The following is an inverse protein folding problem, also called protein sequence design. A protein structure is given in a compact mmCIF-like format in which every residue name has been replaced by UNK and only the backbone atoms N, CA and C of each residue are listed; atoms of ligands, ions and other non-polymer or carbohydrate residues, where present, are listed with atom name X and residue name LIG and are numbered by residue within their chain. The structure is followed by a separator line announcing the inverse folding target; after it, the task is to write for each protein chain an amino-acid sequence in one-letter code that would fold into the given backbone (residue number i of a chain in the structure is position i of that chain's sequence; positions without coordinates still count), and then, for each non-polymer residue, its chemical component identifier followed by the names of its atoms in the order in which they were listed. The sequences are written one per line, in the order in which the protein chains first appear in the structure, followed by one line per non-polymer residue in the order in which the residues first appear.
data_IF_608417443497
#
_entry.id   IF_608417443497
#
_cell.length_a   1.000
_cell.length_b   1.000
_cell.length_c   1.000
_cell.angle_alpha   90.00
_cell.angle_beta   90.00
_cell.angle_gamma   90.00
#
_symmetry.space_group_name_H-M   'P 1'
#
loop_
_entity.id
_entity.type
_entity.pdbx_description
1 polymer ?
#
# COMPACT_ATOMS: atom_id res chain seq x y z
N UNK A 1 12.11 -1.48 1.19
CA UNK A 1 12.10 -2.79 2.12
C UNK A 1 11.24 -3.77 1.38
N UNK A 2 10.79 -4.89 1.57
CA UNK A 2 10.43 -5.67 0.81
C UNK A 2 9.68 -7.04 1.58
N UNK A 3 8.64 -7.43 1.50
CA UNK A 3 8.02 -8.79 2.11
C UNK A 3 7.90 -8.34 3.71
N UNK A 4 7.54 -7.75 3.87
CA UNK A 4 7.49 -6.91 5.81
C UNK A 4 5.80 -7.45 6.02
N UNK A 5 4.97 -7.63 5.39
CA UNK A 5 3.48 -8.38 5.51
C UNK A 5 3.51 -8.96 6.73
N UNK A 6 2.72 -8.94 7.86
CA UNK A 6 2.24 -9.60 8.67
C UNK A 6 3.37 -9.42 9.83
N UNK A 7 4.82 -8.85 9.73
CA UNK A 7 5.78 -8.43 10.17
C UNK A 7 5.95 -7.45 11.59
N UNK A 8 5.05 -5.97 10.68
CA UNK A 8 4.56 -4.64 11.20
C UNK A 8 3.71 -4.44 11.42
N UNK A 9 3.36 -4.12 12.93
CA UNK A 9 2.46 -3.56 13.90
C UNK A 9 1.97 -2.32 13.40
N UNK A 10 3.15 -1.28 13.16
CA UNK A 10 2.67 0.37 12.87
C UNK A 10 3.19 0.26 11.60
N UNK A 11 2.53 0.71 10.23
CA UNK A 11 3.59 1.35 9.50
C UNK A 11 3.89 2.38 8.98
N UNK A 12 3.43 3.69 9.83
CA UNK A 12 3.44 4.63 10.07
C UNK A 12 4.96 5.12 10.70
N UNK A 13 5.12 4.07 11.87
CA UNK A 13 6.43 4.73 13.12
C UNK A 13 7.30 4.04 12.00
N UNK A 14 7.22 2.69 10.70
CA UNK A 14 8.36 2.02 9.75
C UNK A 14 8.24 2.80 9.06
N UNK A 15 7.86 3.95 8.46
CA UNK A 15 8.28 4.58 7.22
C UNK A 15 8.72 6.33 7.91
N UNK A 16 8.32 6.98 9.43
CA UNK A 16 8.61 8.04 9.89
C UNK A 16 10.28 7.65 9.44
N UNK A 17 10.50 6.29 10.48
CA UNK A 17 11.81 5.85 10.51
C UNK A 17 12.60 5.88 9.64
N UNK A 18 12.19 5.05 8.01
CA UNK A 18 12.71 4.95 6.99
C UNK A 18 13.15 6.27 6.67
N UNK A 19 12.05 7.29 6.65
CA UNK A 19 12.04 9.47 6.45
C UNK A 19 13.54 9.38 7.26
N UNK A 20 13.39 9.33 8.03
CA UNK A 20 14.89 9.88 9.30
C UNK A 20 15.84 9.35 8.45
N UNK A 21 15.67 8.17 7.97
CA UNK A 21 17.62 7.38 7.66
C UNK A 21 17.60 8.33 6.43
N UNK A 22 16.65 8.54 5.73
CA UNK A 22 17.17 8.70 4.33
C UNK A 22 17.56 10.55 4.23
N UNK A 23 18.42 10.60 3.60
CA UNK A 23 19.19 12.24 3.17
C UNK A 23 17.91 12.62 2.47
N UNK A 24 17.85 14.12 2.69
CA UNK A 24 16.81 14.75 1.99
C UNK A 24 16.84 14.56 0.03
N UNK A 25 16.04 14.92 -0.29
CA UNK A 25 15.87 14.58 -1.62
C UNK A 25 16.33 12.99 -2.38
N UNK A 26 16.75 11.88 -1.10
CA UNK A 26 16.68 10.32 -1.63
C UNK A 26 15.49 9.94 -1.74
N UNK A 27 15.19 8.55 -1.80
CA UNK A 27 14.20 7.41 -1.95
C UNK A 27 13.99 6.23 -0.92
N UNK A 28 13.09 6.35 -0.87
CA UNK A 28 12.63 4.59 -0.04
C UNK A 28 11.42 4.21 -1.11
N UNK A 29 11.84 2.75 -1.38
CA UNK A 29 11.11 1.75 -2.63
C UNK A 29 10.83 0.82 -1.04
N UNK A 30 8.95 0.46 -1.29
CA UNK A 30 8.93 -0.81 -0.44
C UNK A 30 7.97 -1.67 -1.65
N UNK A 31 8.31 -3.07 -1.45
CA UNK A 31 7.70 -4.04 -2.34
C UNK A 31 6.72 -5.10 -1.76
N UNK A 32 5.75 -4.96 -1.49
CA UNK A 32 4.90 -5.80 -0.14
C UNK A 32 3.69 -6.95 -1.57
N UNK A 33 3.38 -7.64 -0.79
CA UNK A 33 2.09 -8.67 -1.44
C UNK A 33 0.94 -8.42 -0.30
N UNK A 34 0.20 -9.43 -0.66
CA UNK A 34 -0.52 -9.69 0.37
C UNK A 34 -0.34 -11.84 -0.13
N UNK A 35 -0.44 -12.10 1.00
CA UNK A 35 -1.23 -13.90 0.67
C UNK A 35 -2.35 -14.17 0.35
N UNK A 36 -2.90 -13.41 -0.11
CA UNK A 36 -4.43 -13.64 -0.57
C UNK A 36 -4.29 -13.95 -2.24
N UNK A 37 -4.95 -14.89 -2.97
CA UNK A 37 -4.33 -15.34 -4.33
C UNK A 37 -5.84 -15.09 -5.08
N UNK A 38 -5.56 -14.54 -6.60
CA UNK A 38 -6.42 -14.60 -7.29
C UNK A 38 -6.51 -15.43 -8.16
N UNK A 39 -7.80 -15.26 -9.22
CA UNK A 39 -7.24 -15.82 -10.23
C UNK A 39 -8.35 -14.98 -11.45
N UNK A 40 -7.77 -14.69 -12.67
CA UNK A 40 -8.75 -14.57 -13.77
C UNK A 40 -9.83 -15.39 -14.36
N UNK A 41 -9.53 -16.54 -14.52
CA UNK A 41 -10.89 -17.67 -14.54
C UNK A 41 -11.43 -18.05 -14.09
N UNK A 42 -11.96 -17.46 -12.36
CA UNK A 42 -12.27 -17.61 -11.33
C UNK A 42 -12.12 -18.84 -10.46
N UNK A 43 -11.61 -19.98 -10.77
CA UNK A 43 -10.88 -21.01 -10.22
C UNK A 43 -10.84 -20.75 -8.71
N UNK A 44 -10.52 -19.55 -8.51
CA UNK A 44 -10.08 -19.59 -6.53
C UNK A 44 -10.96 -18.43 -6.04
N UNK A 45 -12.23 -19.32 -5.33
CA UNK A 45 -13.32 -18.46 -5.10
C UNK A 45 -13.08 -18.06 -3.44
N UNK A 46 -13.92 -17.51 -3.36
CA UNK A 46 -14.06 -16.61 -1.59
C UNK A 46 -15.17 -17.72 -1.01
N UNK A 47 -16.04 -17.89 -1.31
CA UNK A 47 -17.20 -19.14 -1.25
C UNK A 47 -16.77 -20.16 0.15
N UNK A 48 -15.53 -20.56 -0.39
CA UNK A 48 -15.05 -21.82 1.18
C UNK A 48 -14.63 -22.94 0.16
N UNK A 49 -14.88 -22.94 -1.55
CA UNK A 49 -15.66 -24.18 -1.97
C UNK A 49 -13.92 -24.22 -2.03
N UNK A 50 -12.47 -23.49 -2.16
CA UNK A 50 -11.31 -23.59 -2.76
C UNK A 50 -10.24 -23.49 -1.63
N UNK A 51 -9.33 -24.03 -1.59
CA UNK A 51 -8.59 -23.96 -0.39
C UNK A 51 -8.10 -22.22 -0.71
N UNK A 52 -7.42 -22.31 -1.45
CA UNK A 52 -7.36 -20.60 -2.16
C UNK A 52 -8.52 -19.97 -2.21
N UNK A 53 -8.45 -18.56 -1.66
CA UNK A 53 -9.71 -17.78 -1.62
C UNK A 53 -10.71 -17.80 -0.66
N UNK A 54 -10.70 -19.24 -0.32
CA UNK A 54 -11.81 -19.39 0.50
C UNK A 54 -11.19 -19.44 2.36
N UNK A 55 -10.86 -21.00 2.75
CA UNK A 55 -10.29 -20.85 3.95
C UNK A 55 -8.55 -20.64 4.46
N UNK A 56 -8.04 -19.96 3.13
CA UNK A 56 -6.57 -19.38 3.19
C UNK A 56 -6.49 -18.02 4.09
N UNK A 57 -7.11 -17.00 3.08
CA UNK A 57 -7.15 -16.50 3.29
C UNK A 57 -8.16 -15.64 4.41
N UNK A 58 -8.92 -16.49 4.49
CA UNK A 58 -9.93 -16.49 6.32
C UNK A 58 -8.19 -16.47 7.48
N UNK A 59 -7.92 -17.86 7.30
CA UNK A 59 -7.02 -17.84 8.48
C UNK A 59 -5.92 -16.67 8.02
N UNK A 60 -5.64 -16.03 7.21
CA UNK A 60 -4.51 -14.98 7.42
C UNK A 60 -5.08 -13.34 7.81
N UNK A 61 -6.43 -13.60 7.64
CA UNK A 61 -6.83 -12.19 7.91
C UNK A 61 -7.29 -11.91 9.49
N UNK A 62 -7.75 -13.37 9.76
CA UNK A 62 -7.53 -13.79 11.29
C UNK A 62 -6.47 -13.72 12.26
N UNK A 63 -5.67 -14.51 11.34
CA UNK A 63 -4.28 -14.46 12.31
C UNK A 63 -3.44 -13.15 12.30
N UNK A 64 -3.73 -12.14 10.71
CA UNK A 64 -3.20 -10.44 11.25
C UNK A 64 -4.12 -9.67 12.18
N UNK A 65 -5.22 -10.19 12.51
CA UNK A 65 -5.95 -9.40 13.45
C UNK A 65 -5.31 -10.00 14.92
N UNK A 66 -5.77 -11.02 15.20
CA UNK A 66 -5.38 -11.99 16.16
C UNK A 66 -3.50 -11.44 17.20
N UNK A 67 -2.37 -10.98 15.91
CA UNK A 67 -1.19 -10.98 16.17
C UNK A 67 -0.93 -9.40 16.19
N UNK A 68 -1.75 -8.47 15.47
CA UNK A 68 -1.80 -7.01 15.69
C UNK A 68 -0.62 -6.66 13.95
N UNK A 69 -0.65 -8.20 13.59
CA UNK A 69 0.58 -7.39 12.43
C UNK A 69 -0.43 -8.02 11.23
N UNK A 70 -1.13 -6.47 10.59
CA UNK A 70 -2.31 -7.23 9.37
C UNK A 70 -1.33 -7.85 8.03
N UNK A 71 -1.86 -8.72 7.30
CA UNK A 71 -1.47 -9.35 6.27
C UNK A 71 -2.06 -9.22 5.20
N UNK A 72 -3.02 -7.68 5.34
CA UNK A 72 -3.75 -7.91 4.33
C UNK A 72 -3.17 -5.80 3.97
N UNK A 73 -1.61 -5.91 3.54
CA UNK A 73 -1.17 -4.67 3.88
C UNK A 73 -1.69 -3.61 2.39
N UNK A 74 -1.92 -4.48 1.07
CA UNK A 74 -2.76 -3.88 0.03
C UNK A 74 -3.88 -3.27 0.22
N UNK A 75 -4.65 -4.82 0.63
CA UNK A 75 -6.21 -4.41 0.58
C UNK A 75 -6.46 -3.24 1.91
N UNK A 76 -5.72 -2.91 2.64
CA UNK A 76 -5.79 -2.26 3.65
C UNK A 76 -5.27 -0.52 3.53
N UNK A 77 -4.43 -0.55 2.30
CA UNK A 77 -3.51 0.96 1.63
C UNK A 77 -3.26 1.27 2.81
N UNK A 78 -1.84 0.40 3.62
CA UNK A 78 -1.04 0.53 4.98
C UNK A 78 0.00 1.21 3.86
N UNK A 79 1.18 1.28 3.46
CA UNK A 79 1.92 1.78 2.88
C UNK A 79 1.57 3.06 2.04
N UNK A 80 0.67 3.36 1.47
CA UNK A 80 0.85 4.71 0.76
C UNK A 80 -0.31 5.47 2.13
N UNK A 81 -0.85 5.38 3.18
CA UNK A 81 -0.90 6.52 4.32
C UNK A 81 -0.08 6.17 5.06
N UNK A 82 0.77 5.12 5.18
CA UNK A 82 2.23 5.53 5.72
C UNK A 82 3.29 6.54 5.35
N UNK A 83 3.38 5.97 3.90
CA UNK A 83 4.13 7.33 2.80
C UNK A 83 4.01 8.20 3.12
N UNK A 84 2.61 8.97 2.89
CA UNK A 84 2.01 9.95 3.05
C UNK A 84 2.00 11.26 4.82
N UNK A 85 1.81 9.90 5.68
CA UNK A 85 1.81 10.75 6.94
C UNK A 85 3.48 10.50 7.57
N UNK A 86 4.57 9.77 7.04
CA UNK A 86 5.72 10.10 7.33
C UNK A 86 6.19 11.33 6.37
N UNK A 87 5.44 12.10 5.66
CA UNK A 87 6.06 13.45 4.91
C UNK A 87 6.98 13.07 3.48
N UNK A 88 6.61 11.60 3.38
CA UNK A 88 7.52 11.33 1.58
C UNK A 88 6.47 12.29 0.48
N UNK A 89 7.26 12.75 -0.84
CA UNK A 89 6.84 13.52 -1.15
C UNK A 89 7.09 12.53 -2.53
N UNK A 90 6.15 13.07 -4.07
CA UNK A 90 5.92 12.47 -4.97
C UNK A 90 6.05 11.00 -4.89
N UNK A 91 5.02 10.24 -4.02
CA UNK A 91 4.82 8.93 -4.43
C UNK A 91 4.56 7.84 -5.35
N UNK A 92 4.72 6.91 -5.81
CA UNK A 92 4.36 6.64 -7.19
C UNK A 92 4.15 4.95 -6.47
N UNK A 93 2.67 4.39 -6.88
CA UNK A 93 2.31 3.24 -6.57
C UNK A 93 2.22 2.16 -8.04
N UNK A 94 2.84 0.83 -8.07
CA UNK A 94 2.55 0.52 -9.48
C UNK A 94 2.36 -1.21 -8.60
N UNK A 95 1.52 -1.86 -9.72
CA UNK A 95 0.87 -3.38 -8.86
C UNK A 95 1.31 -4.44 -10.62
N UNK A 96 1.75 -5.21 -9.76
CA UNK A 96 2.48 -6.38 -10.74
C UNK A 96 1.62 -7.63 -10.05
N UNK A 97 1.41 -8.53 -11.51
CA UNK A 97 0.99 -9.70 -11.45
C UNK A 97 2.30 -11.00 -10.92
N UNK A 98 2.12 -11.46 -9.70
CA UNK A 98 3.05 -12.93 -9.90
C UNK A 98 2.57 -13.91 -10.16
N UNK A 99 2.70 -14.08 -11.35
CA UNK A 99 2.36 -15.62 -12.23
C UNK A 99 1.39 -15.27 -12.81
N UNK A 100 0.89 -16.37 -13.88
CA UNK A 100 -0.35 -16.28 -14.60
C UNK A 100 -1.07 -16.70 -14.21
N UNK A 101 -1.46 -17.86 -13.54
CA UNK A 101 -2.56 -18.58 -12.68
C UNK A 101 -2.19 -19.66 -12.04
N UNK A 102 -2.99 -19.29 -10.82
CA UNK A 102 -3.30 -18.48 -9.38
C UNK A 102 -2.27 -17.56 -9.39
N UNK A 103 -2.62 -16.32 -9.23
CA UNK A 103 -1.47 -15.21 -8.82
C UNK A 103 -2.01 -14.41 -7.43
N UNK A 104 -0.19 -14.05 -6.94
CA UNK A 104 -0.60 -12.67 -6.34
C UNK A 104 -0.59 -10.97 -6.54
N UNK A 105 -1.04 -10.32 -5.67
CA UNK A 105 -0.53 -9.27 -6.60
C UNK A 105 0.53 -8.60 -5.86
N UNK A 106 1.58 -7.88 -6.12
CA UNK A 106 3.21 -7.15 -6.11
C UNK A 106 2.91 -5.71 -5.87
N UNK A 107 2.70 -5.16 -4.62
CA UNK A 107 3.09 -3.53 -4.69
C UNK A 107 3.98 -3.34 -4.53
N UNK A 108 4.79 -2.42 -5.68
CA UNK A 108 6.29 -1.74 -5.71
C UNK A 108 5.52 -0.07 -5.32
N UNK A 109 5.54 0.65 -4.25
CA UNK A 109 5.68 2.31 -3.84
C UNK A 109 6.98 2.96 -3.97
N UNK A 110 7.20 3.88 -4.21
CA UNK A 110 8.72 5.04 -4.23
C UNK A 110 8.37 6.19 -3.69
N UNK A 111 8.74 6.35 -2.60
CA UNK A 111 8.50 7.90 -2.02
C UNK A 111 9.75 8.70 -2.13
N UNK A 112 9.80 9.85 -2.52
CA UNK A 112 10.71 10.76 -2.44
C UNK A 112 10.88 11.50 -0.65
N UNK A 113 12.40 11.48 -0.31
CA UNK A 113 12.49 12.78 1.06
C UNK A 113 12.53 14.16 0.42
N UNK A 114 12.38 15.40 0.91
CA UNK A 114 12.28 16.50 0.75
C UNK A 114 13.84 17.28 0.09
N UNK A 115 13.87 17.75 -0.65
CA UNK A 115 15.19 18.27 -0.91
C UNK A 115 16.33 19.56 -0.53
N UNK A 116 15.27 20.50 0.34
CA UNK A 116 16.22 21.29 0.96
C UNK A 116 15.30 22.15 1.75
N UNK A 117 16.06 23.38 2.60
CA UNK A 117 16.11 23.78 3.84
C UNK A 117 15.34 24.18 4.66
N UNK A 118 14.71 25.10 4.42
CA UNK A 118 14.01 26.32 4.86
C UNK A 118 12.25 26.06 4.86
N UNK A 119 11.68 24.52 4.82
CA UNK A 119 10.68 24.46 5.19
C UNK A 119 9.84 23.85 6.45
N UNK A 120 10.71 23.63 7.47
CA UNK A 120 10.52 22.70 8.12
C UNK A 120 9.63 24.70 9.34
N UNK A 121 10.12 26.26 9.40
CA UNK A 121 10.03 27.29 10.13
C UNK A 121 8.77 27.58 9.52
N UNK A 122 8.41 27.27 8.09
CA UNK A 122 6.81 28.11 7.83
C UNK A 122 5.70 27.39 8.17
N UNK A 123 5.52 25.98 7.99
CA UNK A 123 4.13 24.98 8.16
C UNK A 123 4.10 25.13 9.60
N UNK A 124 4.99 25.23 10.67
CA UNK A 124 4.14 26.13 12.17
C UNK A 124 3.20 27.04 11.99
N UNK A 125 3.82 28.13 10.65
CA UNK A 125 3.29 29.66 11.12
C UNK A 125 2.13 29.38 9.86
N UNK A 126 1.24 28.63 9.44
CA UNK A 126 0.49 29.18 8.19
C UNK A 126 -0.95 28.34 8.90
N UNK A 127 -0.86 27.38 9.64
CA UNK A 127 -2.22 26.65 9.85
C UNK A 127 -3.02 27.72 10.13
N UNK A 128 -3.10 28.68 9.65
CA UNK A 128 -4.21 29.70 10.10
C UNK A 128 -4.13 30.32 8.39
N UNK A 129 -4.78 29.50 7.64
CA UNK A 129 -5.07 30.44 6.29
C UNK A 129 -5.49 29.50 4.77
N UNK A 130 -6.78 29.59 4.35
CA UNK A 130 -7.19 28.75 3.48
C UNK A 130 -6.08 29.23 1.80
N UNK A 131 -5.86 27.90 1.66
CA UNK A 131 -5.30 27.81 -0.02
C UNK A 131 -5.66 26.60 -0.82
N UNK A 132 -5.71 26.91 -2.20
CA UNK A 132 -7.00 26.21 -2.88
C UNK A 132 -6.32 24.97 -3.05
N UNK A 133 -7.01 23.93 -3.28
CA UNK A 133 -6.82 22.45 -3.62
C UNK A 133 -6.49 22.65 -4.96
N UNK A 134 -5.26 21.97 -5.51
CA UNK A 134 -4.97 21.78 -6.91
C UNK A 134 -5.44 20.55 -6.69
N UNK A 135 -6.56 20.62 -8.06
CA UNK A 135 -7.41 19.42 -8.24
C UNK A 135 -6.50 18.32 -9.70
N UNK A 136 -5.61 17.49 -8.28
CA UNK A 136 -5.10 16.21 -9.14
C UNK A 136 -6.25 15.18 -9.46
N UNK A 137 -7.25 15.22 -10.43
CA UNK A 137 -7.92 14.05 -10.91
C UNK A 137 -7.26 12.45 -10.37
N UNK A 138 -6.81 12.05 -9.26
CA UNK A 138 -6.28 10.72 -9.16
C UNK A 138 -7.60 10.21 -9.43
N UNK A 139 -8.22 9.72 -10.33
CA UNK A 139 -9.44 8.41 -10.38
C UNK A 139 -9.50 7.90 -9.72
N UNK A 140 -10.00 7.55 -8.53
CA UNK A 140 -10.78 6.78 -7.42
C UNK A 140 -10.98 5.62 -8.97
N UNK A 141 -9.80 4.32 -9.42
CA UNK A 141 -10.80 3.29 -9.72
C UNK A 141 -10.65 2.67 -9.00
N UNK A 142 -11.90 1.92 -7.98
CA UNK A 142 -12.36 0.62 -7.51
C UNK A 142 -11.77 -0.42 -8.51
N UNK A 143 -10.80 -1.05 -8.13
CA UNK A 143 -11.04 -2.29 -8.77
C UNK A 143 -11.62 -3.25 -9.30
N UNK A 144 -12.90 -3.19 -8.72
CA UNK A 144 -14.08 -4.08 -9.36
C UNK A 144 -14.23 -3.89 -11.07
N UNK A 145 -13.00 -3.95 -11.41
CA UNK A 145 -13.47 -4.61 -12.73
C UNK A 145 -11.89 -5.18 -13.84
N UNK A 146 -12.37 -6.64 -12.99
CA UNK A 146 -12.05 -8.05 -14.12
C UNK A 146 -13.56 -8.60 -14.29
N UNK A 147 -14.54 -7.67 -14.55
CA UNK A 147 -15.70 -8.10 -15.58
C UNK A 147 -15.33 -8.33 -16.63
N UNK A 148 -15.12 -9.98 -17.17
CA UNK A 148 -15.91 -10.10 -18.69
C UNK A 148 -16.88 -8.77 -19.19
N UNK A 149 -16.44 -8.16 -20.80
CA UNK A 149 -17.17 -7.46 -21.31
C UNK A 149 -16.74 -7.50 -22.32
N UNK A 150 -16.27 -9.07 -22.94
CA UNK A 150 -16.03 -9.36 -24.98
C UNK A 150 -16.80 -10.57 -25.07
N UNK A 151 -18.08 -10.66 -25.68
CA UNK A 151 -18.53 -11.82 -26.09
C UNK A 151 -19.44 -12.65 -25.57
#
# INVERSE_FOLDING_TARGET
MRYLFGAIRDWTALFKEAYNAVKPGGWVESCESEPMTHSDDGTVTNDGSTALGGTWDKMFIEGGKATGCSLSVLTEDLQMKAMKEAGFVDIQETFYKASEEPFHIITVLTGRTWTDPVRFMAQRSQDGGDRPVCEAQSRIRPCWLFTNDLA
#
